data_IF_460482958324
#
_entry.id   IF_460482958324
#
_cell.length_a   1.000
_cell.length_b   1.000
_cell.length_c   1.000
_cell.angle_alpha   90.00
_cell.angle_beta   90.00
_cell.angle_gamma   90.00
#
_symmetry.space_group_name_H-M   'P 1'
#
loop_
_entity.id
_entity.type
_entity.pdbx_description
1 polymer ?
#
# COMPACT_ATOMS: atom_id res chain seq x y z
N UNK A 1 -14.00 -19.71 -6.81
CA UNK A 1 -12.83 -20.03 -7.23
C UNK A 1 -12.66 -18.63 -8.92
N UNK A 2 -13.19 -18.07 -9.05
CA UNK A 2 -13.30 -17.05 -10.05
C UNK A 2 -12.47 -15.63 -9.81
N UNK A 3 -11.42 -15.93 -10.74
CA UNK A 3 -10.64 -14.42 -11.10
C UNK A 3 -9.44 -14.66 -10.11
N UNK A 4 -8.79 -15.75 -10.66
CA UNK A 4 -6.87 -15.19 -10.97
C UNK A 4 -7.08 -14.27 -11.91
N UNK A 5 -6.99 -13.46 -12.12
CA UNK A 5 -6.60 -12.17 -13.16
C UNK A 5 -5.06 -12.36 -13.43
N UNK A 6 -4.82 -13.12 -14.32
CA UNK A 6 -3.69 -12.89 -15.09
C UNK A 6 -3.24 -11.88 -15.53
N UNK A 7 -2.62 -10.92 -14.63
CA UNK A 7 -1.67 -9.56 -14.91
C UNK A 7 -3.21 -8.71 -15.12
N UNK A 8 -3.50 -7.25 -14.60
CA UNK A 8 -4.31 -6.93 -14.10
C UNK A 8 -4.34 -5.81 -15.48
N UNK A 9 -4.16 -6.62 -16.43
CA UNK A 9 -3.71 -5.52 -17.68
C UNK A 9 -4.83 -5.04 -17.72
N UNK A 10 -5.17 -3.05 -18.00
CA UNK A 10 -6.74 -3.03 -19.13
C UNK A 10 -6.44 -2.19 -20.53
N UNK A 11 -7.10 -3.12 -21.31
CA UNK A 11 -7.14 -2.91 -23.16
C UNK A 11 -7.46 -1.38 -23.00
N UNK A 12 -6.55 -0.89 -23.29
CA UNK A 12 -7.13 0.55 -23.40
C UNK A 12 -6.26 0.49 -24.97
N UNK A 13 -6.27 2.29 -25.75
CA UNK A 13 -6.36 2.77 -26.93
C UNK A 13 -5.91 4.37 -26.78
N UNK A 14 -5.05 4.65 -25.76
CA UNK A 14 -4.38 5.67 -24.96
C UNK A 14 -3.12 5.52 -25.82
N UNK A 15 -1.99 6.62 -25.93
CA UNK A 15 -0.82 6.90 -26.30
C UNK A 15 0.09 6.12 -25.63
N UNK A 16 -0.28 6.00 -24.57
CA UNK A 16 0.35 5.54 -23.50
C UNK A 16 0.54 3.50 -23.92
N UNK A 17 -0.49 3.23 -24.22
CA UNK A 17 -0.62 1.98 -24.59
C UNK A 17 0.49 1.49 -25.83
N UNK A 18 0.23 2.36 -26.79
CA UNK A 18 1.44 2.62 -28.22
C UNK A 18 2.81 2.51 -27.84
N UNK A 19 3.17 3.00 -26.82
CA UNK A 19 4.77 2.77 -26.38
C UNK A 19 5.54 1.53 -26.32
N UNK A 20 6.43 1.55 -26.46
CA UNK A 20 7.23 0.12 -26.25
C UNK A 20 7.44 0.02 -25.18
N UNK A 21 7.45 -1.24 -24.76
CA UNK A 21 7.19 -1.87 -23.08
C UNK A 21 8.56 -1.10 -22.58
N UNK A 22 9.87 -1.18 -23.28
CA UNK A 22 11.40 -0.93 -23.01
C UNK A 22 11.56 0.54 -22.24
N UNK A 23 10.70 1.99 -22.92
CA UNK A 23 10.49 2.39 -22.96
C UNK A 23 9.83 2.99 -21.77
N UNK A 24 8.28 2.40 -21.79
CA UNK A 24 7.86 2.51 -20.70
C UNK A 24 8.40 2.17 -19.42
N UNK A 25 9.28 0.99 -18.88
CA UNK A 25 10.02 0.10 -17.97
C UNK A 25 11.12 0.93 -17.46
N UNK A 26 11.91 2.33 -18.93
CA UNK A 26 12.94 2.85 -18.54
C UNK A 26 12.49 4.27 -17.79
N UNK A 27 11.31 4.66 -18.40
CA UNK A 27 10.23 5.76 -17.71
C UNK A 27 10.09 5.28 -16.35
N UNK A 28 9.26 4.40 -16.36
CA UNK A 28 9.14 4.38 -14.84
C UNK A 28 10.07 4.22 -13.73
N UNK A 29 11.24 3.24 -13.97
CA UNK A 29 12.82 3.33 -12.80
C UNK A 29 12.92 4.89 -13.28
N UNK A 30 12.97 5.51 -14.14
CA UNK A 30 13.97 6.64 -14.14
C UNK A 30 13.06 7.44 -12.91
N UNK A 31 11.84 7.75 -13.48
CA UNK A 31 10.86 8.40 -12.48
C UNK A 31 10.37 8.58 -10.91
N UNK A 32 10.65 6.53 -10.52
CA UNK A 32 11.12 6.28 -9.48
C UNK A 32 12.70 6.85 -8.72
N UNK A 33 13.27 6.37 -9.72
CA UNK A 33 14.63 7.17 -9.02
C UNK A 33 14.69 8.60 -8.97
N UNK A 34 13.88 9.74 -9.26
CA UNK A 34 14.12 11.10 -9.54
C UNK A 34 12.89 11.73 -8.55
N UNK A 35 12.38 10.77 -8.26
CA UNK A 35 11.16 10.63 -6.69
C UNK A 35 12.40 10.48 -5.45
N UNK A 36 12.88 9.73 -5.80
CA UNK A 36 14.12 8.93 -4.62
C UNK A 36 14.61 10.54 -4.65
N UNK A 37 15.32 11.08 -5.29
CA UNK A 37 16.75 11.94 -5.41
C UNK A 37 16.18 13.32 -5.28
N UNK A 38 14.63 13.72 -4.63
CA UNK A 38 13.99 14.89 -4.16
C UNK A 38 14.70 14.81 -2.58
N UNK A 39 14.93 15.74 -2.57
CA UNK A 39 15.48 15.95 -0.34
C UNK A 39 14.13 16.52 -0.07
N UNK A 40 13.71 15.69 1.63
CA UNK A 40 13.19 15.20 2.40
C UNK A 40 12.65 16.55 3.23
N UNK A 41 13.71 17.43 3.21
CA UNK A 41 13.86 18.54 4.38
C UNK A 41 13.85 19.72 3.92
N UNK A 42 13.75 20.19 2.64
CA UNK A 42 13.31 21.59 2.41
C UNK A 42 11.64 21.86 1.81
N UNK A 43 11.20 23.21 1.52
CA UNK A 43 9.80 23.22 1.25
C UNK A 43 10.07 23.76 -0.04
N UNK A 44 10.79 23.26 -0.81
CA UNK A 44 11.49 23.41 -2.44
C UNK A 44 10.81 21.92 -3.04
N UNK A 45 11.09 20.91 -1.90
CA UNK A 45 11.15 19.56 -2.50
C UNK A 45 9.99 19.18 -2.82
N UNK A 46 9.00 20.12 -1.52
CA UNK A 46 7.70 19.70 -1.57
C UNK A 46 6.82 19.85 -2.92
N UNK A 47 7.20 21.43 -3.27
CA UNK A 47 6.70 21.86 -4.92
C UNK A 47 7.24 20.89 -5.52
N UNK A 48 8.46 20.37 -5.63
CA UNK A 48 8.89 19.52 -6.75
C UNK A 48 7.96 18.20 -6.47
N UNK A 49 7.82 17.53 -5.46
CA UNK A 49 6.51 16.23 -5.28
C UNK A 49 5.35 16.92 -5.76
N UNK A 50 4.77 17.94 -5.51
CA UNK A 50 3.39 18.39 -6.14
C UNK A 50 3.57 18.58 -7.66
N UNK A 51 4.50 19.01 -7.59
CA UNK A 51 4.61 19.36 -9.68
C UNK A 51 4.99 17.82 -9.79
N UNK A 52 5.35 16.86 -9.53
CA UNK A 52 5.54 15.10 -9.88
C UNK A 52 4.29 14.42 -9.87
N UNK A 53 3.63 15.17 -9.24
CA UNK A 53 2.05 14.71 -8.62
C UNK A 53 1.26 14.84 -9.84
N UNK A 54 0.97 16.35 -9.82
CA UNK A 54 0.78 17.04 -11.11
C UNK A 54 0.74 16.79 -12.44
N UNK A 55 2.29 16.36 -12.87
CA UNK A 55 2.53 15.46 -13.79
C UNK A 55 2.08 14.25 -13.82
N UNK A 56 2.25 13.41 -13.01
CA UNK A 56 1.26 11.94 -12.70
C UNK A 56 -0.27 12.12 -13.09
N UNK A 57 -0.98 13.27 -12.40
CA UNK A 57 -2.48 13.14 -12.69
C UNK A 57 -2.38 13.38 -14.19
N UNK A 58 -1.81 14.33 -14.77
CA UNK A 58 -2.17 14.27 -16.08
C UNK A 58 -2.08 13.26 -16.93
N UNK A 59 -0.45 12.62 -17.31
CA UNK A 59 -0.66 11.32 -17.64
C UNK A 59 -1.35 10.11 -17.14
N UNK A 60 -2.05 10.33 -16.35
CA UNK A 60 -3.11 9.43 -15.85
C UNK A 60 -4.36 9.39 -16.30
N UNK A 61 -4.83 10.66 -16.77
CA UNK A 61 -5.93 10.90 -17.09
C UNK A 61 -6.07 10.85 -18.64
N UNK A 62 -4.80 11.15 -19.11
CA UNK A 62 -4.39 10.29 -20.87
C UNK A 62 -4.76 9.16 -20.94
N UNK A 63 -5.06 8.23 -20.62
CA UNK A 63 -5.16 6.97 -20.09
C UNK A 63 -6.05 6.48 -20.33
N UNK A 64 -7.21 6.78 -19.54
CA UNK A 64 -8.89 7.01 -19.54
C UNK A 64 -9.13 5.27 -18.84
N UNK A 65 -7.90 5.01 -17.82
CA UNK A 65 -8.12 4.12 -16.59
C UNK A 65 -9.02 4.84 -15.38
N UNK A 66 -10.16 4.01 -15.43
CA UNK A 66 -11.33 4.38 -14.54
C UNK A 66 -9.97 4.54 -13.08
N UNK A 67 -10.62 5.94 -12.19
CA UNK A 67 -9.67 6.00 -10.99
C UNK A 67 -9.75 4.99 -10.20
N UNK A 68 -11.08 3.96 -9.94
CA UNK A 68 -11.39 3.16 -9.21
C UNK A 68 -10.01 1.75 -9.31
N UNK A 69 -9.86 1.75 -9.88
CA UNK A 69 -8.98 0.32 -10.39
C UNK A 69 -7.55 0.34 -9.52
N UNK A 70 -7.14 1.92 -10.22
CA UNK A 70 -5.89 2.37 -9.22
C UNK A 70 -6.20 2.27 -7.67
N UNK A 71 -7.22 3.24 -7.06
CA UNK A 71 -7.77 2.94 -5.74
C UNK A 71 -7.65 1.65 -5.07
N UNK A 72 -8.28 0.86 -5.75
CA UNK A 72 -8.58 -0.60 -5.40
C UNK A 72 -7.10 -1.61 -4.93
N UNK A 73 -6.37 -0.75 -6.00
CA UNK A 73 -4.72 -1.17 -5.99
C UNK A 73 -4.37 -0.82 -4.62
N UNK A 74 -4.64 0.52 -4.16
CA UNK A 74 -4.10 1.25 -3.27
C UNK A 74 -4.51 1.05 -1.89
N UNK A 75 -5.98 0.26 -1.71
CA UNK A 75 -6.79 -0.15 -0.28
C UNK A 75 -5.45 -1.11 0.60
N UNK A 76 -4.95 -1.67 0.04
CA UNK A 76 -4.37 -2.45 1.22
C UNK A 76 -3.04 -1.48 1.84
N UNK A 77 -2.43 -0.79 0.84
CA UNK A 77 -1.18 -0.39 1.36
C UNK A 77 -1.75 1.14 1.75
N UNK A 78 -2.89 1.77 1.81
CA UNK A 78 -3.48 2.67 2.61
C UNK A 78 -3.48 2.74 3.97
N UNK A 79 -3.36 1.46 4.79
CA UNK A 79 -3.00 1.00 6.25
C UNK A 79 -1.54 1.08 6.56
N UNK A 80 -0.81 0.87 5.73
CA UNK A 80 0.35 1.07 5.68
C UNK A 80 1.06 2.86 5.69
N UNK A 81 0.35 3.46 4.94
CA UNK A 81 0.88 4.49 4.74
C UNK A 81 0.18 5.15 5.89
N UNK A 82 -1.16 5.21 6.39
CA UNK A 82 -1.39 6.14 7.45
C UNK A 82 -0.74 5.67 8.61
N UNK A 83 -0.28 4.18 8.87
CA UNK A 83 0.67 3.86 9.86
C UNK A 83 2.14 4.71 9.87
N UNK A 84 2.48 4.94 8.55
CA UNK A 84 3.96 5.42 8.33
C UNK A 84 3.91 7.24 8.83
N UNK A 85 2.91 7.38 8.12
CA UNK A 85 2.35 8.96 8.42
C UNK A 85 2.11 9.28 9.83
N UNK A 86 1.75 8.54 10.63
CA UNK A 86 1.22 8.63 12.32
C UNK A 86 3.14 8.23 12.79
N UNK A 87 3.78 7.04 12.52
CA UNK A 87 4.90 6.89 12.93
C UNK A 87 5.90 8.53 12.79
N UNK A 88 5.35 8.94 11.96
CA UNK A 88 6.60 9.92 11.33
C UNK A 88 6.03 11.22 12.23
N UNK A 89 4.90 11.65 12.16
CA UNK A 89 4.12 12.35 13.31
C UNK A 89 4.94 12.37 14.74
N UNK A 90 5.40 11.22 15.58
CA UNK A 90 5.34 10.65 16.58
C UNK A 90 7.11 10.76 16.65
N UNK A 91 7.70 10.75 15.90
CA UNK A 91 9.47 10.12 15.78
C UNK A 91 9.76 11.47 15.47
N UNK A 92 9.83 12.81 15.69
CA UNK A 92 9.92 14.00 15.51
C UNK A 92 10.28 14.79 16.98
N UNK A 93 11.73 14.27 17.26
CA UNK A 93 11.69 14.93 17.81
C UNK A 93 13.08 15.90 18.00
N UNK A 94 13.05 17.30 17.81
CA UNK A 94 13.86 18.09 17.25
C UNK A 94 13.53 18.98 18.52
N UNK A 95 14.56 19.58 19.08
CA UNK A 95 14.93 20.68 20.20
C UNK A 95 14.95 21.65 19.45
N UNK A 96 14.89 22.15 18.50
CA UNK A 96 15.27 23.71 17.59
C UNK A 96 13.78 23.45 16.50
N UNK A 97 12.93 22.70 16.57
CA UNK A 97 12.12 23.05 15.65
C UNK A 97 10.36 23.72 16.23
N UNK A 98 9.83 24.72 15.43
CA UNK A 98 8.41 25.20 15.70
C UNK A 98 7.66 24.06 16.03
N UNK A 99 6.89 24.03 17.55
CA UNK A 99 5.94 23.51 18.11
C UNK A 99 4.65 23.94 17.35
N UNK A 100 3.97 23.04 16.33
CA UNK A 100 2.83 23.86 15.89
C UNK A 100 1.61 23.26 16.65
N UNK A 101 1.30 22.00 17.49
CA UNK A 101 0.34 21.90 18.65
C UNK A 101 0.58 20.29 19.41
N UNK A 102 0.81 20.74 20.66
CA UNK A 102 0.77 19.85 21.98
C UNK A 102 -0.73 19.23 22.24
N UNK A 103 -0.16 17.86 22.41
CA UNK A 103 -1.75 17.09 22.56
C UNK A 103 -1.18 16.35 23.78
N UNK A 104 -2.03 16.81 24.95
CA UNK A 104 -2.10 16.31 26.44
C UNK A 104 -2.49 14.98 26.23
N UNK A 105 -1.49 14.02 26.48
CA UNK A 105 -1.87 12.29 26.41
C UNK A 105 -2.28 11.68 27.96
N UNK A 106 -3.28 10.96 28.25
CA UNK A 106 -3.50 10.60 29.71
C UNK A 106 -4.23 9.20 29.92
N UNK A 107 -3.27 8.45 30.82
CA UNK A 107 -3.92 7.35 30.59
C UNK A 107 -4.54 7.13 32.10
N UNK A 108 -5.47 7.41 32.32
CA UNK A 108 -6.18 7.04 33.61
C UNK A 108 -7.32 5.33 33.42
N UNK A 109 -7.16 4.99 34.98
CA UNK A 109 -8.31 3.80 34.79
C UNK A 109 -9.69 3.72 33.92
N UNK A 110 -10.64 4.70 33.70
CA UNK A 110 -11.13 4.51 32.97
C UNK A 110 -11.04 4.72 31.15
N UNK A 111 -9.64 5.46 30.57
CA UNK A 111 -9.26 5.31 29.47
C UNK A 111 -9.11 3.24 29.60
N UNK A 112 -7.89 3.16 30.57
CA UNK A 112 -8.07 1.46 30.56
C UNK A 112 -8.90 0.09 29.94
N UNK A 113 -10.02 1.07 30.86
CA UNK A 113 -10.67 0.42 30.90
C UNK A 113 -11.92 0.10 29.56
N UNK A 114 -12.12 1.91 28.75
CA UNK A 114 -12.30 1.53 27.73
C UNK A 114 -11.90 1.07 26.43
N UNK A 115 -10.63 1.47 26.88
CA UNK A 115 -9.64 0.42 25.22
C UNK A 115 -9.25 -1.16 25.75
N UNK A 116 -9.49 -1.86 26.51
CA UNK A 116 -9.54 -3.27 27.35
C UNK A 116 -11.03 -3.76 26.34
N UNK A 117 -11.58 -2.93 26.74
CA UNK A 117 -13.52 -3.25 26.26
C UNK A 117 -13.57 -2.95 25.00
N UNK A 118 -12.65 -1.87 24.05
CA UNK A 118 -12.52 -2.38 22.93
C UNK A 118 -11.99 -3.28 22.00
N UNK A 119 -10.71 -3.59 22.85
CA UNK A 119 -10.15 -4.64 22.30
C UNK A 119 -10.92 -6.20 22.66
N UNK A 120 -11.17 -6.16 23.21
CA UNK A 120 -11.87 -7.26 23.96
C UNK A 120 -13.23 -7.63 23.32
N UNK A 121 -14.10 -6.77 22.84
CA UNK A 121 -15.17 -6.29 22.24
C UNK A 121 -14.84 -6.62 20.19
N UNK A 122 -13.72 -6.49 19.65
CA UNK A 122 -13.21 -6.57 18.72
C UNK A 122 -13.11 -7.89 18.74
N UNK A 123 -12.45 -9.01 19.49
CA UNK A 123 -12.43 -10.10 19.45
C UNK A 123 -13.52 -11.06 20.00
N UNK A 124 -14.24 -10.40 20.14
CA UNK A 124 -16.34 -11.35 19.98
C UNK A 124 -16.78 -11.27 19.03
N UNK A 125 -16.23 -9.92 17.78
CA UNK A 125 -17.32 -9.61 16.68
C UNK A 125 -16.49 -9.54 15.77
N UNK A 126 -14.84 -9.85 15.45
CA UNK A 126 -14.10 -10.75 14.81
C UNK A 126 -14.79 -11.14 14.04
N UNK A 127 -14.97 -12.24 14.09
CA UNK A 127 -15.82 -13.61 13.41
C UNK A 127 -17.28 -13.06 12.30
N UNK A 128 -17.63 -12.02 12.69
CA UNK A 128 -18.66 -11.32 11.68
C UNK A 128 -18.66 -10.68 10.79
N UNK A 129 -16.95 -9.94 10.68
CA UNK A 129 -16.71 -8.72 9.92
C UNK A 129 -15.92 -9.04 8.85
N UNK A 130 -16.38 -8.57 7.75
CA UNK A 130 -16.03 -8.78 6.27
C UNK A 130 -14.40 -8.19 5.99
N UNK A 131 -14.13 -7.19 6.66
CA UNK A 131 -13.00 -6.52 7.05
C UNK A 131 -11.86 -6.52 8.36
N UNK A 132 -11.42 -7.45 8.48
CA UNK A 132 -10.78 -7.86 10.06
C UNK A 132 -9.71 -6.36 10.40
N UNK A 133 -9.17 -6.58 9.33
CA UNK A 133 -7.71 -5.47 9.62
C UNK A 133 -7.79 -4.23 9.70
N UNK A 134 -9.18 -3.61 8.52
CA UNK A 134 -9.96 -2.21 8.52
C UNK A 134 -10.70 -2.09 9.87
N UNK A 135 -11.02 -2.99 10.75
CA UNK A 135 -11.83 -2.74 11.74
C UNK A 135 -10.61 -2.93 13.13
N UNK A 136 -9.68 -3.41 13.09
CA UNK A 136 -8.71 -3.28 13.73
C UNK A 136 -8.05 -2.29 13.93
N UNK A 137 -7.71 -1.20 13.19
CA UNK A 137 -7.32 0.07 12.84
C UNK A 137 -8.55 1.28 13.06
N UNK A 138 -9.24 1.11 12.85
CA UNK A 138 -10.85 1.51 13.57
C UNK A 138 -10.84 1.37 15.07
N UNK A 139 -9.98 0.49 15.43
CA UNK A 139 -10.69 0.48 17.00
C UNK A 139 -9.19 1.10 17.58
N UNK A 140 -7.82 0.71 17.34
CA UNK A 140 -6.39 1.42 16.85
C UNK A 140 -6.60 3.28 17.51
N UNK A 141 -7.45 3.42 16.05
CA UNK A 141 -6.99 5.14 16.15
C UNK A 141 -8.80 5.40 17.50
N UNK A 142 -9.75 4.77 17.36
CA UNK A 142 -9.97 5.29 18.53
C UNK A 142 -9.89 5.07 19.99
N UNK A 143 -9.17 3.76 20.30
CA UNK A 143 -8.20 3.63 21.44
C UNK A 143 -7.32 5.36 21.65
N UNK A 144 -6.53 5.57 20.34
CA UNK A 144 -5.74 7.45 20.36
C UNK A 144 -6.76 8.38 20.85
N UNK A 145 -7.67 8.22 20.12
CA UNK A 145 -8.47 9.36 20.65
C UNK A 145 -8.75 9.48 22.11
N UNK A 146 -9.49 8.09 22.28
CA UNK A 146 -9.74 8.37 23.55
C UNK A 146 -8.65 8.69 24.88
N UNK A 147 -7.26 8.85 24.57
CA UNK A 147 -6.18 8.91 25.24
C UNK A 147 -6.04 10.27 24.91
N UNK A 148 -6.66 11.20 23.59
CA UNK A 148 -6.27 12.39 23.62
C UNK A 148 -7.30 13.55 24.39
N UNK A 149 -8.47 13.02 24.55
CA UNK A 149 -9.72 14.29 25.10
C UNK A 149 -9.84 13.59 26.63
N UNK A 150 -10.33 14.09 27.41
CA UNK A 150 -10.81 13.78 28.38
C UNK A 150 -12.52 14.06 28.30
N UNK A 151 -13.46 13.33 27.10
CA UNK A 151 -14.92 13.70 27.41
C UNK A 151 -15.67 13.33 28.40
N UNK A 152 -15.22 13.28 29.96
CA UNK A 152 -15.69 12.86 30.99
C UNK A 152 -15.14 13.83 31.97
N UNK A 153 -14.26 14.39 31.23
CA UNK A 153 -13.89 15.86 32.79
C UNK A 153 -14.86 16.93 32.86
N UNK A 154 -15.78 17.22 31.75
CA UNK A 154 -17.15 17.50 32.26
C UNK A 154 -17.67 16.81 33.44
N UNK A 155 -18.05 15.46 33.22
CA UNK A 155 -18.73 14.64 34.14
C UNK A 155 -17.79 14.75 35.52
N UNK A 156 -18.38 15.30 36.65
CA UNK A 156 -17.33 15.44 37.78
C UNK A 156 -17.09 14.11 38.74
N UNK A 157 -17.06 13.57 37.78
CA UNK A 157 -16.21 12.10 38.65
C UNK A 157 -14.92 11.67 38.89
N UNK A 158 -15.27 11.69 40.55
CA UNK A 158 -13.84 11.73 41.12
C UNK A 158 -13.15 10.31 41.51
N UNK A 159 -13.27 9.54 40.16
CA UNK A 159 -12.09 8.49 39.86
C UNK A 159 -11.14 8.67 39.09
N UNK A 160 -10.28 9.95 38.54
CA UNK A 160 -9.29 10.32 37.92
C UNK A 160 -7.87 9.84 38.71
N UNK A 161 -7.36 8.60 38.35
CA UNK A 161 -6.77 8.02 38.90
C UNK A 161 -5.97 7.60 37.31
N UNK A 162 -5.47 9.07 37.42
CA UNK A 162 -4.13 9.19 36.17
C UNK A 162 -3.02 8.52 37.03
N UNK A 163 -2.52 7.38 35.75
CA UNK A 163 -1.58 6.23 35.67
C UNK A 163 0.07 6.92 35.29
N UNK A 164 -0.49 7.48 34.09
CA UNK A 164 1.08 8.05 32.83
C UNK A 164 0.10 9.34 32.66
N UNK A 165 0.88 10.52 32.50
CA UNK A 165 0.59 11.94 31.64
C UNK A 165 1.10 12.27 30.84
N UNK A 166 1.36 12.38 29.27
CA UNK A 166 2.24 12.87 28.48
C UNK A 166 2.16 13.99 27.40
N UNK A 167 2.47 14.67 26.94
CA UNK A 167 2.80 15.90 25.89
C UNK A 167 3.24 14.75 24.71
N UNK A 168 2.04 14.86 23.52
CA UNK A 168 2.48 14.14 22.42
C UNK A 168 2.53 15.83 21.58
N UNK A 169 3.98 15.96 21.31
CA UNK A 169 4.28 17.58 20.48
C UNK A 169 4.33 16.78 18.90
N UNK A 170 3.58 17.64 18.43
CA UNK A 170 3.48 18.22 16.78
C UNK A 170 4.26 18.58 16.35
N UNK A 171 5.71 19.01 15.47
CA UNK A 171 6.33 19.84 15.32
C UNK A 171 6.07 19.76 13.90
N UNK A 172 6.54 20.99 13.21
CA UNK A 172 6.40 21.77 11.60
C UNK A 172 7.14 20.20 10.80
N UNK A 173 8.60 20.32 11.14
CA UNK A 173 8.93 19.53 10.01
C UNK A 173 8.30 17.49 10.37
N UNK A 174 7.80 17.58 11.61
CA UNK A 174 7.12 16.17 11.18
C UNK A 174 5.94 16.04 10.74
N UNK A 175 5.36 17.30 9.96
CA UNK A 175 4.64 17.23 9.41
C UNK A 175 4.82 17.69 8.21
N UNK A 176 5.71 18.25 7.93
CA UNK A 176 6.37 18.45 6.30
C UNK A 176 6.80 17.24 6.09
N UNK A 177 7.71 16.09 6.41
CA UNK A 177 8.29 14.99 6.30
C UNK A 177 7.12 13.44 6.05
N UNK A 178 6.04 13.76 7.32
CA UNK A 178 4.77 13.13 6.96
C UNK A 178 4.47 13.23 5.56
N UNK A 179 4.32 14.39 5.45
CA UNK A 179 3.54 14.71 3.74
C UNK A 179 4.08 14.51 2.71
N UNK A 180 5.58 14.44 2.74
CA UNK A 180 6.64 13.69 1.53
C UNK A 180 6.40 12.41 1.85
N UNK A 181 6.50 11.66 2.64
CA UNK A 181 5.92 10.04 2.74
C UNK A 181 5.13 9.84 1.98
N UNK A 182 4.20 10.54 2.62
CA UNK A 182 2.67 9.92 2.22
C UNK A 182 2.60 10.28 0.66
N UNK A 183 3.17 11.61 -0.10
CA UNK A 183 3.05 11.61 -0.93
C UNK A 183 4.07 10.59 -2.16
N UNK A 184 5.40 10.88 -1.58
CA UNK A 184 6.41 9.37 -1.82
C UNK A 184 5.42 8.24 -2.38
N UNK A 185 4.90 7.57 -1.32
CA UNK A 185 4.30 6.32 -1.74
C UNK A 185 3.26 6.13 -2.99
N UNK A 186 2.33 7.44 -2.61
CA UNK A 186 1.23 7.73 -3.46
C UNK A 186 1.89 7.32 -4.97
N UNK A 187 3.01 8.48 -5.29
CA UNK A 187 3.28 8.47 -6.50
C UNK A 187 3.78 7.07 -7.08
N UNK A 188 5.21 6.32 -6.41
CA UNK A 188 5.41 5.11 -6.52
C UNK A 188 4.47 4.50 -6.66
N UNK A 189 3.52 4.06 -6.13
CA UNK A 189 2.37 3.34 -5.93
C UNK A 189 1.59 3.92 -7.42
N UNK A 190 1.43 4.29 -7.47
CA UNK A 190 0.36 5.54 -9.03
C UNK A 190 1.56 4.40 -10.07
N UNK A 191 2.48 5.13 -10.19
CA UNK A 191 3.42 4.83 -11.45
C UNK A 191 3.44 3.47 -11.91
N UNK A 192 3.70 2.50 -10.76
CA UNK A 192 3.64 1.38 -11.06
C UNK A 192 2.44 0.73 -10.90
N UNK A 193 1.47 1.20 -10.78
CA UNK A 193 0.64 1.08 -11.12
C UNK A 193 -0.12 1.36 -12.54
N UNK A 194 0.16 2.18 -12.84
CA UNK A 194 -0.13 2.63 -14.19
C UNK A 194 0.82 1.40 -15.11
N UNK A 195 1.98 1.34 -15.21
CA UNK A 195 2.64 0.55 -15.91
C UNK A 195 1.90 -1.04 -15.73
N UNK A 196 1.67 -1.68 -14.51
CA UNK A 196 1.04 -2.81 -14.45
C UNK A 196 -0.46 -2.83 -15.17
N UNK A 197 -0.82 -1.78 -15.25
CA UNK A 197 -2.28 -1.71 -16.28
C UNK A 197 -2.22 -1.24 -17.42
N UNK A 198 -1.55 -0.71 -18.09
CA UNK A 198 -0.95 -0.58 -19.27
C UNK A 198 -0.27 -1.27 -20.07
N UNK A 199 0.37 -2.30 -19.09
CA UNK A 199 1.51 -3.08 -20.10
C UNK A 199 0.88 -4.56 -19.63
N UNK A 200 1.25 -5.80 -20.69
CA UNK A 200 1.15 -7.27 -20.73
C UNK A 200 2.14 -7.18 -19.50
N UNK A 201 1.67 -8.41 -19.11
CA UNK A 201 3.09 -9.41 -18.41
C UNK A 201 4.13 -10.03 -19.25
N UNK A 202 4.01 -10.12 -20.28
CA UNK A 202 4.45 -10.67 -21.59
C UNK A 202 5.54 -9.69 -22.10
N UNK A 203 5.17 -8.74 -22.65
CA UNK A 203 5.75 -7.70 -23.00
C UNK A 203 6.15 -6.61 -22.16
N UNK A 204 6.17 -7.21 -20.40
CA UNK A 204 6.57 -6.83 -19.38
C UNK A 204 8.52 -7.19 -19.79
N UNK A 205 8.18 -8.34 -19.89
CA UNK A 205 9.26 -9.80 -19.74
C UNK A 205 10.23 -9.16 -20.61
N UNK A 206 9.20 -9.06 -21.94
CA UNK A 206 10.56 -8.83 -23.52
C UNK A 206 11.17 -7.69 -22.98
N UNK A 207 10.48 -6.57 -22.96
CA UNK A 207 10.98 -5.22 -22.60
C UNK A 207 11.88 -5.37 -21.14
N UNK A 208 12.04 -6.22 -20.50
CA UNK A 208 12.92 -6.25 -19.28
C UNK A 208 14.14 -6.68 -19.93
N UNK A 209 14.20 -7.78 -20.76
CA UNK A 209 14.62 -8.59 -21.19
C UNK A 209 15.85 -7.69 -22.23
N UNK A 210 15.29 -6.67 -22.38
CA UNK A 210 16.07 -5.46 -23.85
C UNK A 210 17.18 -4.41 -22.94
N UNK A 211 15.92 -4.09 -21.89
CA UNK A 211 16.60 -3.36 -20.73
C UNK A 211 17.90 -3.97 -19.95
N UNK A 212 17.53 -5.02 -20.10
CA UNK A 212 18.76 -5.69 -19.31
C UNK A 212 19.80 -6.36 -20.30
N UNK A 213 19.13 -6.30 -21.34
CA UNK A 213 20.47 -6.67 -22.24
C UNK A 213 22.15 -6.10 -22.38
N UNK A 214 22.59 -5.01 -22.45
CA UNK A 214 23.51 -4.61 -21.72
C UNK A 214 24.39 -5.06 -20.59
N UNK A 215 23.76 -6.01 -19.76
CA UNK A 215 24.29 -6.65 -18.76
C UNK A 215 25.11 -7.96 -19.51
N UNK A 216 24.39 -8.17 -20.80
CA UNK A 216 25.49 -9.51 -21.53
C UNK A 216 26.87 -9.00 -21.69
N UNK A 217 27.28 -8.19 -21.63
CA UNK A 217 28.56 -7.54 -21.53
C UNK A 217 29.57 -7.80 -20.18
N UNK A 218 28.88 -8.49 -19.18
CA UNK A 218 29.25 -8.96 -17.98
C UNK A 218 29.10 -10.40 -18.13
N UNK A 219 28.73 -10.68 -18.87
CA UNK A 219 28.58 -12.63 -19.32
C UNK A 219 27.36 -13.00 -18.29
N UNK A 220 26.54 -12.42 -18.16
CA UNK A 220 25.01 -12.77 -17.45
C UNK A 220 24.19 -12.92 -18.42
N UNK A 221 23.79 -14.29 -18.22
CA UNK A 221 23.43 -15.01 -19.45
C UNK A 221 21.62 -14.42 -19.29
N UNK A 222 21.73 -13.29 -19.62
CA UNK A 222 19.48 -12.70 -20.15
C UNK A 222 19.16 -13.32 -20.44
N UNK A 223 19.19 -13.58 -21.76
CA UNK A 223 18.52 -14.29 -22.28
C UNK A 223 17.73 -15.90 -21.88
N UNK A 224 18.85 -16.26 -21.46
CA UNK A 224 18.41 -17.77 -20.76
C UNK A 224 17.24 -17.05 -19.50
N UNK A 225 17.66 -16.47 -18.64
CA UNK A 225 16.62 -15.78 -17.63
C UNK A 225 15.08 -15.62 -18.16
N UNK A 226 15.07 -14.77 -19.56
CA UNK A 226 14.14 -14.35 -20.27
C UNK A 226 12.90 -15.30 -20.85
N UNK A 227 13.81 -16.40 -21.07
CA UNK A 227 13.43 -17.95 -21.98
C UNK A 227 12.44 -17.86 -21.16
N UNK A 228 13.22 -18.72 -19.52
CA UNK A 228 12.90 -19.22 -18.81
C UNK A 228 11.50 -18.37 -17.93
N UNK A 229 11.15 -17.42 -17.97
CA UNK A 229 10.19 -16.39 -17.26
C UNK A 229 8.78 -16.48 -18.49
N UNK A 230 9.18 -16.08 -19.93
CA UNK A 230 7.98 -16.25 -20.95
C UNK A 230 7.75 -17.99 -21.00
N UNK A 231 8.70 -18.77 -20.79
CA UNK A 231 8.01 -20.26 -20.53
C UNK A 231 7.35 -20.33 -19.75
N UNK A 232 7.84 -19.92 -18.40
CA UNK A 232 6.80 -19.84 -17.44
C UNK A 232 5.35 -18.78 -17.17
N UNK A 233 5.52 -18.51 -17.60
CA UNK A 233 4.13 -16.97 -18.52
C UNK A 233 3.43 -17.35 -19.27
N UNK A 234 3.94 -18.43 -20.43
CA UNK A 234 3.15 -19.80 -20.96
C UNK A 234 2.66 -20.94 -20.38
N UNK A 235 3.44 -21.72 -19.49
CA UNK A 235 2.37 -22.67 -19.18
C UNK A 235 1.91 -22.02 -17.39
N UNK A 236 1.84 -21.38 -17.16
CA UNK A 236 0.75 -20.99 -15.55
C UNK A 236 -0.37 -21.06 -16.44
N UNK A 237 -1.02 -20.51 -17.36
CA UNK A 237 -2.32 -20.61 -17.76
C UNK A 237 -2.55 -22.14 -18.23
N UNK A 238 -1.75 -22.95 -18.73
CA UNK A 238 -2.49 -24.03 -19.09
C UNK A 238 -2.36 -24.86 -18.44
N UNK A 239 -1.60 -24.89 -16.92
CA UNK A 239 -1.40 -25.92 -16.03
C UNK A 239 -2.87 -25.37 -14.94
N UNK A 240 -3.19 -24.07 -15.02
CA UNK A 240 -4.28 -24.04 -13.91
C UNK A 240 -5.66 -24.92 -15.12
N UNK A 241 -5.39 -24.76 -15.88
CA UNK A 241 -6.79 -25.17 -16.76
C UNK A 241 -6.74 -26.66 -16.77
N UNK A 242 -5.67 -27.35 -16.85
CA UNK A 242 -5.56 -29.06 -16.36
C UNK A 242 -5.26 -29.06 -14.64
N UNK A 243 -5.28 -28.06 -14.05
CA UNK A 243 -5.69 -28.06 -12.54
C UNK A 243 -7.08 -28.46 -12.13
N UNK A 244 -7.55 -27.25 -13.15
CA UNK A 244 -9.48 -26.71 -12.74
C UNK A 244 -9.65 -28.34 -13.68
N UNK A 245 -9.37 -29.14 -15.04
CA UNK A 245 -9.99 -29.91 -14.82
C UNK A 245 -9.83 -31.16 -14.08
N UNK A 246 -8.83 -31.45 -13.42
CA UNK A 246 -8.46 -32.33 -12.29
C UNK A 246 -9.24 -32.42 -11.17
N UNK A 247 -9.15 -31.15 -11.11
CA UNK A 247 -10.49 -31.16 -9.78
C UNK A 247 -11.95 -31.10 -10.10
N UNK A 248 -12.23 -31.06 -10.72
CA UNK A 248 -13.68 -31.31 -11.15
C UNK A 248 -13.93 -32.39 -11.69
N UNK A 249 -12.72 -33.41 -12.04
CA UNK A 249 -12.90 -34.82 -12.48
C UNK A 249 -12.74 -35.69 -11.02
N UNK A 250 -11.97 -35.50 -9.65
CA UNK A 250 -12.39 -35.95 -8.64
C UNK A 250 -13.64 -35.21 -7.89
N UNK A 251 -13.76 -34.39 -7.76
CA UNK A 251 -15.07 -33.60 -7.45
C UNK A 251 -16.38 -34.81 -7.46
N UNK A 252 -16.30 -34.89 -8.95
CA UNK A 252 -17.76 -35.99 -9.25
C UNK A 252 -17.53 -37.03 -9.39
N UNK A 253 -16.49 -37.78 -8.44
CA UNK A 253 -16.14 -38.77 -8.10
C UNK A 253 -16.62 -39.03 -6.46
N UNK A 254 -16.58 -37.77 -5.49
CA UNK A 254 -16.87 -37.18 -4.50
C UNK A 254 -16.39 -37.09 -3.73
N UNK A 255 -14.66 -36.38 -4.01
CA UNK A 255 -13.95 -35.82 -3.25
C UNK A 255 -14.36 -34.04 -2.94
N UNK A 256 -14.53 -34.21 -2.31
CA UNK A 256 -14.68 -32.57 -1.43
C UNK A 256 -13.29 -31.71 -1.22
N UNK A 257 -13.13 -30.77 -2.13
CA UNK A 257 -11.72 -29.92 -1.96
C UNK A 257 -12.22 -28.84 -0.55
N UNK A 258 -13.40 -28.70 -0.19
CA UNK A 258 -13.96 -27.57 0.62
C UNK A 258 -13.57 -28.11 2.36
N UNK A 259 -13.43 -29.26 2.46
CA UNK A 259 -13.15 -30.23 4.24
C UNK A 259 -12.08 -30.28 4.24
N UNK A 260 -11.33 -30.57 3.04
CA UNK A 260 -9.88 -31.18 3.30
C UNK A 260 -8.68 -30.47 3.69
N UNK A 261 -8.56 -30.59 5.26
CA UNK A 261 -7.21 -30.04 5.67
C UNK A 261 -6.22 -30.24 5.19
N UNK A 262 -4.92 -29.80 5.04
CA UNK A 262 -3.62 -30.13 4.72
C UNK A 262 -3.21 -31.31 5.94
N UNK A 263 -4.05 -32.23 6.43
CA UNK A 263 -3.62 -33.61 6.66
C UNK A 263 -4.40 -35.12 7.06
N UNK A 264 -5.17 -35.03 5.58
CA UNK A 264 -5.83 -35.99 5.50
C UNK A 264 -5.76 -36.20 4.01
#
# INVERSE_FOLDING_TARGET
MENIAFGQYYPGNSWIYKLDPRLKIIATISLIVFIFLIPMTSINGLYMMLGALALYILAFLTTGIPILKVLNGLKPILFLLVFTVILQLINTTGEQETLLYTIPMTIGLYQTLIMVALIVGYFFIKKYLPFKTLFLFVILFICFMVMWDNPFEKFNWNFNFNWASWNFNIYEAGVIRASFIALRIVLMLGITSLLTLSTMSTDINNGLEAVLSPLKLFKIPVGIFSMLISLTLRFIPTLMIESKKIMNAQASRGVDFSEGGLKD
#
